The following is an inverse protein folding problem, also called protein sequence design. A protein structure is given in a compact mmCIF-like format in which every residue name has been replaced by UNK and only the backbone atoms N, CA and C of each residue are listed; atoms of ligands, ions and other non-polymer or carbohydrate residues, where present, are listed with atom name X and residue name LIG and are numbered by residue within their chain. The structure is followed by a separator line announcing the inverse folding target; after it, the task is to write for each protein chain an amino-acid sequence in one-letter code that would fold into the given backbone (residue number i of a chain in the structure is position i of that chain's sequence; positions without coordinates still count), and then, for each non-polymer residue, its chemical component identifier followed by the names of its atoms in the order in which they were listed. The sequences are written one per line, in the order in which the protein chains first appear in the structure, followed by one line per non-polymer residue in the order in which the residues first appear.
data_IF_612435950437
#
_entry.id   IF_612435950437
#
_cell.length_a   1.000
_cell.length_b   1.000
_cell.length_c   1.000
_cell.angle_alpha   90.00
_cell.angle_beta   90.00
_cell.angle_gamma   90.00
#
_symmetry.space_group_name_H-M   'P 1'
#
loop_
_entity.id
_entity.type
_entity.pdbx_description
1 polymer ?
#
# COMPACT_ATOMS: atom_id res chain seq x y z
N UNK A 1 -17.86 12.21 -44.89
CA UNK A 1 -16.62 11.40 -44.01
C UNK A 1 -15.57 12.17 -43.25
N UNK A 2 -15.96 12.36 -41.94
CA UNK A 2 -15.26 12.43 -41.03
C UNK A 2 -13.70 11.74 -40.75
N UNK A 3 -12.67 11.62 -41.09
CA UNK A 3 -11.65 11.06 -41.24
C UNK A 3 -11.32 10.39 -39.30
N UNK A 4 -11.65 9.50 -38.78
CA UNK A 4 -11.59 9.30 -37.50
C UNK A 4 -9.83 8.91 -37.57
N UNK A 5 -9.09 9.60 -36.86
CA UNK A 5 -7.51 9.39 -37.18
C UNK A 5 -7.71 9.09 -35.59
N UNK A 6 -7.52 7.69 -35.33
CA UNK A 6 -7.05 6.92 -33.70
C UNK A 6 -5.66 7.42 -33.51
N UNK A 7 -5.60 8.09 -32.67
CA UNK A 7 -4.40 8.59 -32.05
C UNK A 7 -3.63 7.38 -31.51
N UNK A 8 -2.69 7.13 -32.44
CA UNK A 8 -2.15 5.97 -32.03
C UNK A 8 -0.38 6.46 -31.46
N UNK A 9 -0.89 7.41 -30.58
CA UNK A 9 0.53 7.44 -29.58
C UNK A 9 0.73 7.14 -28.69
N UNK A 10 1.87 6.21 -28.35
CA UNK A 10 2.07 5.39 -27.44
C UNK A 10 2.01 6.26 -25.87
N UNK A 11 0.65 5.74 -25.19
CA UNK A 11 0.98 6.74 -23.77
C UNK A 11 1.68 5.60 -23.13
N UNK A 12 2.78 6.72 -22.64
CA UNK A 12 3.66 6.25 -21.67
C UNK A 12 2.93 6.43 -20.24
N UNK A 13 3.34 4.88 -19.44
CA UNK A 13 2.44 4.64 -18.46
C UNK A 13 2.77 5.81 -17.10
N UNK A 14 1.95 6.17 -16.67
CA UNK A 14 2.18 7.09 -15.27
C UNK A 14 2.74 6.30 -14.28
N UNK A 15 4.05 6.86 -13.73
CA UNK A 15 4.90 6.45 -12.81
C UNK A 15 4.15 6.50 -11.47
N UNK A 16 3.91 5.80 -10.61
CA UNK A 16 3.18 5.31 -9.46
C UNK A 16 4.60 5.01 -8.43
N UNK A 17 4.74 5.53 -7.40
CA UNK A 17 5.02 4.76 -6.49
C UNK A 17 4.30 4.74 -5.43
N UNK A 18 3.92 3.77 -4.45
CA UNK A 18 2.78 3.32 -3.24
C UNK A 18 3.77 2.23 -2.03
N UNK A 19 3.72 3.51 -1.03
CA UNK A 19 3.75 2.76 0.10
C UNK A 19 2.90 2.24 1.26
N UNK A 20 3.11 0.90 1.72
CA UNK A 20 1.79 0.47 2.74
C UNK A 20 2.49 -0.84 3.50
N UNK A 21 1.92 -0.79 4.57
CA UNK A 21 2.29 -1.77 5.06
C UNK A 21 0.91 -2.58 5.06
N UNK A 22 0.82 -4.03 5.20
CA UNK A 22 0.08 -4.74 4.83
C UNK A 22 -1.23 -5.00 6.15
N UNK A 23 -0.53 -4.13 7.61
CA UNK A 23 -1.77 -3.96 8.07
C UNK A 23 -2.89 -3.30 8.21
N UNK A 24 -2.34 -1.89 7.47
CA UNK A 24 -3.04 -1.20 7.60
C UNK A 24 -4.47 -1.12 6.56
N UNK A 25 -5.46 -0.86 7.41
CA UNK A 25 -6.83 -0.94 6.10
C UNK A 25 -6.73 -0.03 4.96
N UNK A 26 -6.29 1.70 5.29
CA UNK A 26 -6.57 2.27 4.51
C UNK A 26 -5.34 2.37 3.35
N UNK A 27 -4.56 2.15 3.71
CA UNK A 27 -3.69 1.61 2.73
C UNK A 27 -4.10 0.40 1.90
N UNK A 28 -4.72 -0.70 2.24
CA UNK A 28 -5.64 -1.67 1.70
C UNK A 28 -6.75 -0.80 0.51
N UNK A 29 -7.07 -0.30 1.53
CA UNK A 29 -8.17 0.05 0.27
C UNK A 29 -7.93 0.93 -1.14
N UNK A 30 -6.63 1.68 -0.66
CA UNK A 30 -6.20 2.92 -1.75
C UNK A 30 -5.41 1.73 -2.45
N UNK A 31 -4.83 0.50 -1.93
CA UNK A 31 -4.37 0.04 -3.26
C UNK A 31 -5.60 -0.82 -4.37
N UNK A 32 -6.80 -1.08 -3.50
CA UNK A 32 -7.72 -1.64 -4.73
C UNK A 32 -8.12 -0.85 -4.97
N UNK A 33 -7.79 0.40 -5.13
CA UNK A 33 -7.98 2.00 -6.22
C UNK A 33 -7.64 1.71 -7.10
N UNK A 34 -5.75 1.78 -6.49
CA UNK A 34 -4.94 1.71 -7.36
C UNK A 34 -4.99 0.46 -8.37
N UNK A 35 -5.32 -0.73 -8.07
CA UNK A 35 -5.40 -1.64 -8.84
C UNK A 35 -6.66 -1.19 -9.77
N UNK A 36 -8.00 -0.82 -9.56
CA UNK A 36 -8.88 -0.63 -10.56
C UNK A 36 -8.61 0.70 -11.42
N UNK A 37 -8.25 1.59 -11.04
CA UNK A 37 -7.63 2.27 -12.07
C UNK A 37 -6.75 1.66 -12.97
N UNK A 38 -5.36 0.93 -12.40
CA UNK A 38 -4.42 0.44 -13.43
C UNK A 38 -5.19 -0.51 -14.61
N UNK A 39 -6.19 -1.70 -14.15
CA UNK A 39 -7.16 -2.40 -15.12
C UNK A 39 -7.48 -1.34 -16.38
N UNK A 40 -7.63 -0.06 -16.10
CA UNK A 40 -8.39 1.16 -17.40
C UNK A 40 -7.17 2.18 -17.71
N UNK A 41 -6.30 2.09 -17.27
CA UNK A 41 -4.97 2.84 -17.79
C UNK A 41 -3.37 2.65 -17.32
N UNK A 42 -2.51 2.99 -18.11
CA UNK A 42 -1.42 3.08 -18.40
C UNK A 42 -0.91 3.43 -16.91
N UNK A 43 -0.72 2.77 -15.91
CA UNK A 43 0.12 2.97 -14.66
C UNK A 43 1.21 1.90 -15.02
N UNK A 44 2.67 2.47 -14.37
CA UNK A 44 3.74 1.74 -13.73
C UNK A 44 3.79 2.27 -12.37
N UNK A 45 3.77 0.99 -11.84
CA UNK A 45 3.44 0.91 -10.04
C UNK A 45 4.28 0.22 -9.38
N UNK A 46 5.09 0.95 -8.77
CA UNK A 46 6.42 0.59 -7.93
C UNK A 46 5.61 0.46 -6.02
N UNK A 47 5.80 -0.39 -5.43
CA UNK A 47 5.25 -0.97 -4.53
C UNK A 47 6.04 -0.90 -3.02
N UNK A 48 6.12 -0.18 -2.55
CA UNK A 48 7.14 -0.18 -1.49
C UNK A 48 6.72 -0.64 -0.05
N UNK A 49 7.14 -1.52 0.92
CA UNK A 49 7.43 -1.38 2.16
C UNK A 49 7.33 -0.07 3.01
N UNK A 50 6.36 0.22 3.87
CA UNK A 50 6.50 0.52 5.18
C UNK A 50 5.92 0.00 6.56
N UNK A 51 6.25 0.49 7.46
CA UNK A 51 5.76 -0.32 8.69
C UNK A 51 5.08 0.62 9.82
N UNK A 52 3.73 0.02 10.08
CA UNK A 52 3.20 0.82 11.56
C UNK A 52 3.57 0.84 13.23
N UNK A 53 4.57 -0.28 12.55
CA UNK A 53 5.40 -0.45 14.22
C UNK A 53 6.70 0.79 13.75
N UNK A 54 7.26 1.01 13.11
CA UNK A 54 8.23 1.94 13.03
C UNK A 54 7.75 3.66 12.89
N UNK A 55 6.49 3.53 12.54
CA UNK A 55 5.83 4.94 12.43
C UNK A 55 5.17 5.20 14.02
N UNK A 56 5.27 4.23 15.09
CA UNK A 56 4.54 4.58 16.75
C UNK A 56 5.47 4.25 17.33
N UNK A 57 7.03 3.80 17.09
CA UNK A 57 7.44 2.79 17.58
C UNK A 57 7.99 4.15 19.72
N UNK A 58 8.35 5.25 18.78
CA UNK A 58 8.37 6.59 19.55
C UNK A 58 7.43 7.36 20.15
N UNK A 59 6.17 7.19 19.64
CA UNK A 59 4.93 7.50 19.81
C UNK A 59 4.15 7.35 21.06
N UNK A 60 3.43 8.33 21.95
CA UNK A 60 2.66 7.77 23.23
C UNK A 60 1.44 7.40 22.86
N UNK A 61 1.22 6.16 22.80
CA UNK A 61 0.18 5.43 21.95
C UNK A 61 -0.09 4.27 23.64
N UNK A 62 -1.60 4.00 23.07
CA UNK A 62 -1.71 3.39 24.76
C UNK A 62 -1.02 1.91 24.22
N UNK A 63 -1.01 0.62 25.04
CA UNK A 63 0.03 -0.42 25.35
C UNK A 63 -0.51 -1.33 24.60
N UNK A 64 -2.18 -1.28 24.52
CA UNK A 64 -2.27 -2.95 23.93
C UNK A 64 -2.56 -2.69 22.02
N UNK A 65 -2.13 -1.00 22.10
CA UNK A 65 -1.98 -0.42 20.68
C UNK A 65 -0.57 -0.99 20.35
N UNK A 66 0.79 -0.36 21.12
CA UNK A 66 2.35 -1.21 20.95
C UNK A 66 2.11 -2.72 21.11
N UNK A 67 1.74 -3.10 21.75
CA UNK A 67 1.35 -4.67 21.77
C UNK A 67 0.82 -4.95 20.03
N UNK A 68 -0.36 -5.01 19.88
CA UNK A 68 -1.04 -4.77 18.00
C UNK A 68 0.46 -4.96 17.06
N UNK A 69 0.76 -3.43 17.00
CA UNK A 69 1.94 -3.20 16.50
C UNK A 69 3.16 -4.33 16.20
N UNK A 70 3.72 -4.29 17.34
CA UNK A 70 5.12 -5.27 17.97
C UNK A 70 4.28 -6.54 17.69
N UNK A 71 3.10 -7.13 17.23
CA UNK A 71 2.57 -8.61 16.77
C UNK A 71 2.78 -8.18 14.98
N UNK A 72 2.10 -7.32 14.86
CA UNK A 72 2.16 -6.86 13.28
C UNK A 72 3.34 -6.76 12.39
N UNK A 73 4.25 -6.39 13.33
CA UNK A 73 5.46 -5.89 12.34
C UNK A 73 6.30 -7.31 11.56
N UNK A 74 5.53 -8.24 11.79
CA UNK A 74 5.83 -9.57 10.95
C UNK A 74 5.56 -9.52 9.34
N UNK A 75 4.48 -8.95 9.27
CA UNK A 75 3.96 -8.80 7.26
C UNK A 75 4.78 -7.96 6.81
N UNK A 76 5.46 -6.47 7.62
CA UNK A 76 5.96 -5.75 6.46
C UNK A 76 7.59 -6.68 6.55
N UNK A 77 8.39 -6.96 7.76
CA UNK A 77 9.30 -7.90 7.48
C UNK A 77 9.07 -8.87 6.32
N UNK A 78 8.07 -9.69 6.58
CA UNK A 78 7.61 -11.04 5.40
C UNK A 78 7.87 -10.32 4.27
N UNK A 79 7.38 -8.81 3.30
CA UNK A 79 7.50 -8.32 2.71
C UNK A 79 8.89 -8.13 2.27
N UNK A 80 9.22 -7.63 2.92
CA UNK A 80 11.12 -7.04 3.00
C UNK A 80 12.02 -8.04 2.58
N UNK A 81 11.82 -9.15 3.07
CA UNK A 81 12.62 -10.29 3.22
C UNK A 81 12.13 -10.78 1.78
N UNK A 82 11.02 -11.20 1.30
CA UNK A 82 10.46 -11.70 0.20
C UNK A 82 11.18 -11.06 -0.75
N UNK A 83 11.35 -9.50 -0.97
CA UNK A 83 11.45 -8.58 -1.80
C UNK A 83 13.00 -8.76 -2.21
N UNK A 84 13.67 -8.60 -1.18
CA UNK A 84 15.19 -8.90 -0.93
C UNK A 84 15.90 -10.51 -1.77
N UNK A 85 14.98 -11.14 -1.57
CA UNK A 85 15.61 -12.61 -2.14
C UNK A 85 15.10 -12.68 -3.43
N UNK A 86 13.77 -12.52 -3.97
CA UNK A 86 12.94 -12.46 -5.26
C UNK A 86 12.98 -11.45 -5.66
N UNK A 87 13.60 -10.13 -5.83
CA UNK A 87 13.02 -9.32 -6.49
C UNK A 87 11.35 -8.14 -6.46
N UNK A 88 11.60 -7.27 -6.82
CA UNK A 88 9.86 -6.09 -6.51
C UNK A 88 9.09 -6.75 -7.24
N UNK A 89 9.21 -7.71 -8.51
CA UNK A 89 7.73 -8.54 -8.44
C UNK A 89 7.08 -9.63 -7.56
N UNK A 90 7.28 -9.80 -6.48
CA UNK A 90 6.69 -10.56 -5.32
C UNK A 90 6.16 -10.03 -4.42
N UNK A 91 6.50 -8.19 -4.37
CA UNK A 91 6.14 -7.33 -3.26
C UNK A 91 4.24 -7.02 -3.73
N UNK A 92 3.81 -7.02 -4.63
CA UNK A 92 2.56 -6.89 -4.77
C UNK A 92 1.83 -8.50 -5.04
N UNK A 93 2.13 -9.35 -5.53
CA UNK A 93 1.58 -10.62 -4.83
C UNK A 93 1.01 -11.22 -3.75
N UNK A 94 2.22 -10.95 -2.68
CA UNK A 94 2.49 -11.03 -1.00
C UNK A 94 1.76 -10.21 -0.17
N UNK A 95 1.45 -8.73 -0.58
CA UNK A 95 0.55 -7.96 -0.35
C UNK A 95 -0.65 -8.04 -0.57
N UNK A 96 -1.04 -8.43 -1.65
CA UNK A 96 -2.58 -9.12 -2.08
C UNK A 96 -2.93 -10.03 -1.15
N UNK A 97 -1.94 -10.81 -1.17
CA UNK A 97 -2.29 -12.65 -0.62
C UNK A 97 -2.19 -12.21 1.01
N UNK A 98 -1.42 -10.77 1.85
CA UNK A 98 -1.81 -11.01 3.20
C UNK A 98 -3.00 -9.87 3.34
N UNK A 99 -2.98 -8.92 2.28
CA UNK A 99 -4.30 -8.08 2.78
C UNK A 99 -6.01 -9.17 2.68
N UNK A 100 -5.75 -9.79 2.01
CA UNK A 100 -6.87 -10.84 1.61
C UNK A 100 -7.14 -11.58 2.95
N UNK A 101 -6.24 -12.50 3.47
CA UNK A 101 -6.44 -12.41 4.99
C UNK A 101 -6.56 -11.35 6.21
N UNK A 102 -5.74 -10.63 6.14
CA UNK A 102 -5.96 -9.78 7.18
C UNK A 102 -7.30 -8.31 7.44
N UNK A 103 -7.71 -8.33 5.85
CA UNK A 103 -8.92 -7.47 6.12
C UNK A 103 -10.38 -8.19 5.85
N UNK A 104 -10.10 -9.00 4.90
CA UNK A 104 -11.53 -9.81 4.13
C UNK A 104 -11.64 -10.89 5.06
N UNK A 105 -10.52 -11.88 5.40
CA UNK A 105 -11.16 -12.91 6.24
C UNK A 105 -10.80 -12.79 7.44
N UNK A 106 -10.17 -11.31 8.09
CA UNK A 106 -10.13 -10.88 9.31
C UNK A 106 -9.19 -11.81 10.73
N UNK A 107 -8.17 -12.51 9.57
CA UNK A 107 -7.41 -13.23 10.13
C UNK A 107 -6.36 -12.63 11.15
N UNK A 108 -6.11 -12.62 12.15
CA UNK A 108 -5.34 -12.01 13.17
C UNK A 108 -3.79 -12.64 13.71
N UNK A 109 -3.69 -13.78 13.79
CA UNK A 109 -2.53 -14.81 13.89
C UNK A 109 -1.67 -14.78 12.99
N UNK A 110 -0.57 -13.71 12.88
CA UNK A 110 0.06 -14.00 12.11
C UNK A 110 0.95 -15.35 12.16
N UNK A 111 1.16 -16.53 13.00
CA UNK A 111 1.21 -17.58 12.62
C UNK A 111 0.68 -18.47 11.83
N UNK A 112 -0.37 -18.57 12.30
CA UNK A 112 -1.37 -19.05 11.13
C UNK A 112 -1.64 -18.32 9.19
N UNK A 113 -1.12 -16.75 9.58
CA UNK A 113 -1.15 -16.15 7.97
C UNK A 113 -0.22 -16.40 7.08
N UNK A 114 1.22 -16.61 7.94
CA UNK A 114 2.03 -16.07 6.77
C UNK A 114 2.72 -17.72 6.49
N UNK A 115 2.80 -18.99 6.99
CA UNK A 115 2.83 -20.15 6.54
C UNK A 115 1.19 -20.44 5.08
N UNK A 116 0.16 -20.02 5.68
CA UNK A 116 -0.47 -19.74 4.75
C UNK A 116 -0.45 -18.88 3.08
N UNK A 117 -0.27 -17.78 3.59
CA UNK A 117 0.25 -16.99 2.30
C UNK A 117 1.58 -17.23 1.33
N UNK A 118 2.63 -17.89 2.36
CA UNK A 118 3.75 -18.20 1.41
C UNK A 118 3.20 -19.71 0.60
N UNK A 119 2.57 -20.38 1.09
CA UNK A 119 1.82 -21.76 0.75
C UNK A 119 1.28 -21.38 -0.47
N UNK A 120 0.34 -20.31 -0.47
CA UNK A 120 -0.64 -19.95 -1.57
C UNK A 120 0.35 -19.29 -3.08
N UNK A 121 1.23 -18.78 -2.39
CA UNK A 121 2.23 -17.95 -3.32
C UNK A 121 2.89 -18.98 -3.78
N UNK A 122 3.19 -20.16 -3.56
CA UNK A 122 4.16 -21.15 -3.83
C UNK A 122 5.69 -20.75 -3.50
N UNK A 123 6.01 -19.96 -2.28
CA UNK A 123 7.26 -19.52 -2.01
C UNK A 123 7.68 -19.88 -0.91
N UNK A 124 8.78 -20.06 -0.66
CA UNK A 124 9.55 -21.43 0.39
C UNK A 124 9.10 -20.88 1.51
N UNK A 125 9.18 -21.94 2.46
CA UNK A 125 9.18 -21.77 3.99
C UNK A 125 9.82 -21.12 4.71
N UNK A 126 11.41 -20.91 4.77
CA UNK A 126 11.45 -20.67 5.38
C UNK A 126 11.92 -19.04 5.02
N UNK A 127 11.37 -18.53 4.25
CA UNK A 127 11.25 -17.20 4.19
C UNK A 127 9.99 -16.32 5.33
N UNK A 128 9.76 -17.07 6.04
CA UNK A 128 8.96 -17.42 7.66
C UNK A 128 10.12 -17.05 8.45
N UNK A 129 11.17 -17.80 8.73
CA UNK A 129 11.99 -17.03 9.63
C UNK A 129 12.15 -15.92 9.84
N UNK A 130 12.50 -15.01 8.59
CA UNK A 130 13.04 -13.47 8.40
C UNK A 130 11.45 -12.50 9.26
N UNK A 131 10.70 -13.04 8.65
CA UNK A 131 9.41 -12.09 9.53
C UNK A 131 9.64 -12.18 11.10
N UNK A 132 10.16 -13.54 11.98
CA UNK A 132 9.82 -13.03 13.07
C UNK A 132 11.54 -12.71 13.89
N UNK A 133 12.45 -12.38 12.58
CA UNK A 133 13.70 -11.71 12.73
C UNK A 133 13.78 -10.19 12.91
N UNK A 134 14.85 -9.33 13.62
CA UNK A 134 15.73 -8.10 13.19
C UNK A 134 16.27 -8.44 11.82
N UNK A 135 16.37 -9.04 10.96
CA UNK A 135 17.38 -8.91 9.87
C UNK A 135 17.07 -8.07 8.87
N UNK A 136 16.20 -8.00 9.24
CA UNK A 136 15.43 -7.31 7.88
C UNK A 136 14.77 -5.83 8.22
N UNK A 137 15.13 -5.30 9.32
CA UNK A 137 14.73 -3.88 10.20
C UNK A 137 15.16 -3.18 9.41
N UNK A 138 16.65 -3.20 8.89
CA UNK A 138 17.25 -1.88 8.61
C UNK A 138 16.98 -1.88 7.39
N UNK A 139 16.56 -2.75 6.21
CA UNK A 139 16.02 -2.20 5.16
C UNK A 139 14.75 -1.82 5.06
N UNK A 140 13.81 -2.51 5.77
CA UNK A 140 11.98 -2.16 6.23
C UNK A 140 12.12 -0.97 6.63
N UNK A 141 12.91 -0.02 7.44
CA UNK A 141 13.64 1.44 8.38
C UNK A 141 13.84 2.05 7.53
N UNK A 142 14.61 1.59 6.28
CA UNK A 142 14.78 2.45 5.12
C UNK A 142 13.78 2.65 4.16
N UNK A 143 13.18 1.71 3.79
CA UNK A 143 12.18 1.57 2.98
C UNK A 143 10.60 2.36 3.38
N UNK A 144 10.61 2.48 4.37
CA UNK A 144 10.01 3.33 5.55
C UNK A 144 10.20 4.80 5.19
N UNK A 145 11.54 5.29 5.89
CA UNK A 145 12.04 6.41 5.53
C UNK A 145 11.65 7.38 4.47
N UNK A 146 12.14 6.63 3.40
CA UNK A 146 12.17 7.09 2.27
C UNK A 146 10.69 7.86 2.15
N UNK A 147 9.12 6.87 2.15
CA UNK A 147 8.06 7.02 1.96
C UNK A 147 7.69 8.06 2.91
N UNK A 148 7.84 8.16 4.45
CA UNK A 148 7.48 9.27 5.38
C UNK A 148 8.23 10.58 5.38
N UNK A 149 9.33 10.86 4.40
CA UNK A 149 10.49 12.13 4.61
C UNK A 149 9.75 12.34 3.35
N UNK A 150 9.15 12.34 2.39
CA UNK A 150 8.04 13.00 0.94
C UNK A 150 6.98 13.73 1.45
N UNK A 151 6.23 13.19 2.73
CA UNK A 151 4.58 13.54 2.68
C UNK A 151 5.04 14.35 4.20
N UNK A 152 6.49 14.53 5.03
CA UNK A 152 6.04 15.27 6.39
C UNK A 152 6.34 13.69 7.66
N UNK A 153 6.71 13.91 8.95
CA UNK A 153 6.95 12.80 10.14
C UNK A 153 5.50 13.34 10.86
N UNK A 154 4.47 13.85 10.63
CA UNK A 154 2.85 14.00 11.43
C UNK A 154 1.95 13.20 10.84
N UNK A 155 2.12 12.00 9.48
CA UNK A 155 1.46 11.47 8.85
C UNK A 155 1.29 10.23 8.83
N UNK A 156 0.53 9.57 8.38
CA UNK A 156 0.25 7.94 8.11
C UNK A 156 0.75 7.37 7.05
N UNK A 157 -0.49 6.21 6.96
CA UNK A 157 -0.64 5.48 5.85
C UNK A 157 -1.30 5.37 5.17
N UNK A 158 -1.80 5.31 3.75
CA UNK A 158 -0.87 5.21 2.91
C UNK A 158 -0.29 6.47 2.40
N UNK A 159 1.36 6.18 1.61
CA UNK A 159 1.56 7.42 0.86
C UNK A 159 1.86 6.98 -0.56
N UNK A 160 1.08 7.88 -1.47
CA UNK A 160 1.57 7.88 -2.82
C UNK A 160 2.06 8.84 -3.24
N UNK A 161 3.41 8.08 -4.42
CA UNK A 161 3.62 9.44 -5.28
C UNK A 161 2.98 8.99 -6.82
N UNK A 162 2.70 10.27 -7.50
CA UNK A 162 2.48 10.24 -8.76
C UNK A 162 3.29 11.06 -9.53
N UNK A 163 4.09 10.92 -10.37
CA UNK A 163 4.81 11.35 -11.07
C UNK A 163 6.18 12.12 -10.68
N UNK A 164 6.34 11.58 -8.99
CA UNK A 164 7.23 12.17 -8.40
C UNK A 164 6.27 12.68 -7.82
N UNK A 165 5.58 13.75 -7.69
CA UNK A 165 4.64 14.43 -6.04
C UNK A 165 4.18 13.40 -5.26
N UNK A 166 4.20 13.60 -4.37
CA UNK A 166 3.69 12.59 -3.25
C UNK A 166 3.03 12.93 -2.29
N UNK A 167 1.66 12.36 -1.60
CA UNK A 167 0.99 12.43 -1.22
C UNK A 167 0.69 11.72 0.48
N UNK A 168 0.56 12.46 1.46
CA UNK A 168 -0.37 10.95 2.13
C UNK A 168 -2.15 11.25 1.57
N UNK A 169 -2.32 9.87 1.53
CA UNK A 169 -3.60 9.48 1.14
C UNK A 169 -3.32 8.77 -0.24
N UNK A 170 -4.82 8.69 -1.27
CA UNK A 170 -6.10 9.59 -0.85
C UNK A 170 -6.65 8.22 0.41
N UNK A 171 -6.86 8.87 1.79
CA UNK A 171 -7.82 7.84 2.65
C UNK A 171 -9.04 7.46 2.27
N UNK A 172 -9.38 6.81 1.63
CA UNK A 172 -10.84 6.56 1.22
C UNK A 172 -11.63 5.50 1.84
N UNK A 173 -12.92 5.19 1.45
CA UNK A 173 -13.69 4.03 2.41
C UNK A 173 -14.94 4.32 1.31
N UNK A 174 -15.43 3.23 0.79
CA UNK A 174 -14.71 2.08 0.33
C UNK A 174 -14.08 2.55 -0.57
N UNK A 175 -13.08 1.53 -1.89
CA UNK A 175 -12.81 1.68 -2.92
C UNK A 175 -13.76 2.25 -4.04
N UNK A 176 -13.21 3.87 -4.62
CA UNK A 176 -13.99 3.59 -5.81
C UNK A 176 -13.66 2.70 -7.02
N UNK A 177 -15.18 2.13 -7.76
CA UNK A 177 -14.97 1.51 -9.07
C UNK A 177 -15.18 2.08 -9.80
N UNK A 178 -15.02 1.40 -11.23
CA UNK A 178 -15.25 1.90 -12.87
C UNK A 178 -15.12 3.62 -13.05
N UNK A 179 -15.88 4.20 -12.99
CA UNK A 179 -15.56 5.58 -13.62
C UNK A 179 -15.57 6.68 -12.40
N UNK A 180 -15.99 6.30 -10.85
CA UNK A 180 -15.63 7.29 -9.92
C UNK A 180 -14.43 6.75 -9.80
N UNK A 181 -13.66 5.75 -9.53
CA UNK A 181 -12.32 5.39 -9.40
C UNK A 181 -11.21 6.39 -10.70
N UNK A 182 -11.65 6.55 -11.68
CA UNK A 182 -11.12 7.11 -12.64
C UNK A 182 -10.97 8.74 -12.88
N UNK A 183 -12.31 9.23 -11.95
CA UNK A 183 -12.57 10.53 -11.86
C UNK A 183 -11.53 11.13 -10.85
N UNK A 184 -11.79 10.02 -9.57
CA UNK A 184 -10.90 10.54 -8.32
C UNK A 184 -9.09 10.60 -8.62
N UNK A 185 -9.13 9.28 -9.63
CA UNK A 185 -7.28 9.58 -10.55
C UNK A 185 -6.81 10.60 -10.94
N UNK A 186 -7.86 11.66 -11.99
CA UNK A 186 -7.71 12.54 -12.59
C UNK A 186 -7.70 13.43 -11.87
N UNK A 187 -8.32 13.81 -10.60
CA UNK A 187 -8.23 14.64 -9.67
C UNK A 187 -6.89 14.56 -8.90
N UNK A 188 -6.51 13.56 -8.59
CA UNK A 188 -5.03 13.47 -7.68
C UNK A 188 -3.83 13.72 -8.58
N UNK A 189 -4.04 13.55 -10.02
CA UNK A 189 -3.30 13.49 -10.85
C UNK A 189 -2.95 15.09 -11.46
N UNK A 190 -4.00 15.54 -11.41
CA UNK A 190 -4.16 16.95 -11.38
C UNK A 190 -3.46 18.32 -9.98
N UNK A 191 -3.85 17.60 -9.19
CA UNK A 191 -3.66 18.02 -7.83
C UNK A 191 -1.91 17.75 -7.74
N UNK A 192 -1.43 16.92 -8.50
CA UNK A 192 0.20 16.25 -8.02
C UNK A 192 0.87 17.14 -9.11
N UNK A 193 0.41 17.83 -10.28
CA UNK A 193 0.64 18.82 -11.43
C UNK A 193 0.96 20.10 -10.81
N UNK A 194 0.30 20.61 -9.44
CA UNK A 194 0.28 21.58 -8.87
C UNK A 194 1.06 22.06 -8.21
N UNK A 195 2.50 22.62 -8.40
CA UNK A 195 3.12 22.13 -6.84
C UNK A 195 2.75 23.14 -5.60
N UNK A 196 1.64 24.46 -5.75
CA UNK A 196 1.37 24.88 -5.05
C UNK A 196 -0.06 24.56 -4.17
N UNK A 197 -0.36 22.91 -4.92
CA UNK A 197 -1.15 22.56 -3.42
C UNK A 197 -0.58 21.71 -2.52
N UNK A 198 -1.16 21.51 -1.32
CA UNK A 198 -0.48 21.04 -0.30
C UNK A 198 -1.72 20.36 0.32
N UNK A 199 -2.76 20.56 0.85
CA UNK A 199 -3.89 20.08 1.15
C UNK A 199 -5.49 20.04 1.13
N UNK A 200 -5.63 19.08 0.92
CA UNK A 200 -7.56 19.32 0.73
C UNK A 200 -7.89 17.97 1.66
N UNK A 201 -8.99 18.12 2.59
CA UNK A 201 -9.23 17.45 3.88
C UNK A 201 -10.54 17.42 3.90
N UNK A 202 -11.42 16.77 4.55
CA UNK A 202 -12.90 16.64 5.21
C UNK A 202 -12.73 15.67 6.17
N UNK A 203 -13.61 16.11 7.33
CA UNK A 203 -13.59 14.77 8.38
C UNK A 203 -13.96 13.69 7.75
N UNK A 204 -13.21 12.35 8.67
CA UNK A 204 -13.80 11.21 8.24
C UNK A 204 -14.80 10.91 8.74
N UNK A 205 -15.65 10.12 8.22
CA UNK A 205 -17.35 9.83 9.17
C UNK A 205 -17.31 8.32 9.07
N UNK A 206 -16.85 7.72 8.16
CA UNK A 206 -17.00 6.13 8.65
C UNK A 206 -15.46 5.50 8.37
N UNK A 207 -15.48 4.15 8.83
CA UNK A 207 -14.38 3.42 9.00
C UNK A 207 -13.69 3.10 7.57
N UNK A 208 -13.06 1.75 7.72
CA UNK A 208 -12.72 1.41 6.43
C UNK A 208 -13.70 0.15 5.85
N UNK A 209 -14.40 0.19 4.66
CA UNK A 209 -15.28 -1.34 4.71
C UNK A 209 -14.68 -1.63 3.28
N UNK A 210 -14.75 -3.16 3.65
CA UNK A 210 -13.97 -4.26 2.84
C UNK A 210 -15.23 -4.33 1.84
N UNK A 211 -15.02 -4.85 0.72
CA UNK A 211 -15.66 -5.74 -0.18
C UNK A 211 -15.69 -7.87 0.62
N UNK A 212 -16.28 -7.55 1.79
CA UNK A 212 -15.85 -9.09 1.52
C UNK A 212 -17.06 -9.82 1.37
N UNK A 213 -16.88 -11.02 0.79
CA UNK A 213 -18.37 -12.02 0.40
C UNK A 213 -18.42 -12.77 1.61
N UNK A 214 -20.15 -12.41 1.91
CA UNK A 214 -20.60 -12.49 2.89
C UNK A 214 -20.79 -14.87 2.65
#
# INVERSE_FOLDING_TARGET
MTDTTVDNTPTTPTAVDFWFDPNCPWAWMTSRWVGEVEGQRPLDVSWHVMSLYVLNEHQDVPEDYKERLARGQVYPRLVTAARLRLGDDVVKPLYDALGEHIHHRQEDDPAVVVPAVLEELGLDADLAEYAWSDEVDAATRESHRDGIERVGQDVGTPVIAVEGTAFFGPVISPAPKGQQALDLWDGVVAAARYPGFFELKRSRTVGPIFDTTD
#
